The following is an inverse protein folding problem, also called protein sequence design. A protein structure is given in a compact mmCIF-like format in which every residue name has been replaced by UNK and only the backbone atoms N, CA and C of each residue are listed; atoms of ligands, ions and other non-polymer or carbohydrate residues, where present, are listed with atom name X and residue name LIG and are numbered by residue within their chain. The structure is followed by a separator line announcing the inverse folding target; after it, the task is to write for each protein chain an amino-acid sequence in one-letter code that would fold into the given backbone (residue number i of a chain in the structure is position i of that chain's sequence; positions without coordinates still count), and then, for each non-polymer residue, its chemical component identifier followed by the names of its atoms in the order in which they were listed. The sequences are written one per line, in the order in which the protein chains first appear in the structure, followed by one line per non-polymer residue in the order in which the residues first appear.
data_IF_197538071490
#
_entry.id   IF_197538071490
#
_cell.length_a   1.000
_cell.length_b   1.000
_cell.length_c   1.000
_cell.angle_alpha   90.00
_cell.angle_beta   90.00
_cell.angle_gamma   90.00
#
_symmetry.space_group_name_H-M   'P 1'
#
loop_
_entity.id
_entity.type
_entity.pdbx_description
1 polymer ?
#
# COMPACT_ATOMS: atom_id res chain seq x y z
N UNK A 1 18.46 -2.08 6.27
CA UNK A 1 17.33 -1.01 5.51
C UNK A 1 17.47 0.24 4.74
N UNK A 2 17.36 0.38 4.04
CA UNK A 2 17.88 2.26 4.04
C UNK A 2 16.74 2.96 4.53
N UNK A 3 17.12 4.38 4.25
CA UNK A 3 16.37 5.41 4.98
C UNK A 3 15.21 5.75 3.98
N UNK A 4 15.71 5.65 2.70
CA UNK A 4 14.74 5.86 1.38
C UNK A 4 13.11 4.71 1.52
N UNK A 5 13.87 3.65 2.03
CA UNK A 5 12.73 2.07 1.75
C UNK A 5 11.99 2.45 3.02
N UNK A 6 12.48 2.99 4.10
CA UNK A 6 12.08 2.99 6.08
C UNK A 6 10.77 4.10 5.24
N UNK A 7 11.26 5.20 4.61
CA UNK A 7 10.43 6.20 4.53
C UNK A 7 9.40 5.92 3.23
N UNK A 8 9.51 5.00 2.46
CA UNK A 8 8.54 4.85 1.68
C UNK A 8 7.64 3.65 2.05
N UNK A 9 7.87 2.93 2.70
CA UNK A 9 6.75 1.90 3.94
C UNK A 9 5.91 2.78 5.22
N UNK A 10 6.83 3.76 5.54
CA UNK A 10 5.61 4.43 5.73
C UNK A 10 4.65 5.44 5.43
N UNK A 11 5.33 6.08 4.24
CA UNK A 11 4.18 6.40 3.16
C UNK A 11 3.04 5.76 2.67
N UNK A 12 3.30 4.26 2.58
CA UNK A 12 2.70 3.11 2.00
C UNK A 12 1.40 2.59 3.44
N UNK A 13 1.99 2.98 4.77
CA UNK A 13 0.89 2.85 5.37
C UNK A 13 0.48 3.90 6.16
N UNK A 14 0.75 4.60 5.49
CA UNK A 14 0.03 6.31 5.44
C UNK A 14 -1.19 6.72 4.85
N UNK A 15 -0.77 5.80 3.02
CA UNK A 15 -2.16 5.90 2.14
C UNK A 15 -2.66 4.76 2.46
N UNK A 16 -1.96 3.57 2.91
CA UNK A 16 -2.93 2.56 3.05
C UNK A 16 -4.05 3.00 4.90
N UNK A 17 -3.86 4.08 5.40
CA UNK A 17 -4.44 4.31 6.34
C UNK A 17 -5.58 5.43 5.91
N UNK A 18 -6.01 6.29 5.19
CA UNK A 18 -5.94 7.19 3.96
C UNK A 18 -7.34 6.31 3.68
N UNK A 19 -6.86 5.08 2.62
CA UNK A 19 -7.60 4.52 2.11
C UNK A 19 -8.40 3.64 2.70
N UNK A 20 -8.52 3.29 4.38
CA UNK A 20 -9.36 2.82 5.08
C UNK A 20 -10.34 3.41 5.93
N UNK A 21 -10.17 5.01 5.97
CA UNK A 21 -10.64 5.95 6.27
C UNK A 21 -12.30 5.99 5.18
N UNK A 22 -12.07 5.73 4.02
CA UNK A 22 -12.62 6.08 2.83
C UNK A 22 -13.90 4.96 2.75
N UNK A 23 -14.80 5.15 3.07
CA UNK A 23 -16.07 4.99 3.01
C UNK A 23 -16.59 4.10 1.74
N UNK A 24 -15.79 4.40 0.74
CA UNK A 24 -15.85 3.60 -1.08
C UNK A 24 -15.34 2.25 -0.55
N UNK A 25 -13.84 1.80 0.15
CA UNK A 25 -13.57 0.54 0.14
C UNK A 25 -13.52 0.24 1.56
N UNK A 26 -13.14 -1.64 1.55
CA UNK A 26 -12.71 -1.76 2.95
C UNK A 26 -11.20 -1.90 2.31
N UNK A 27 -10.20 -1.57 3.06
CA UNK A 27 -9.19 -1.79 3.14
C UNK A 27 -8.29 -2.79 4.11
N UNK A 28 -7.67 -3.71 3.36
CA UNK A 28 -6.67 -4.79 4.67
C UNK A 28 -4.94 -4.63 4.36
N UNK A 29 -4.30 -4.02 5.26
CA UNK A 29 -2.90 -3.87 5.35
C UNK A 29 -2.21 -5.11 6.09
N UNK A 30 -1.52 -5.31 5.51
CA UNK A 30 -0.56 -6.36 6.07
C UNK A 30 0.98 -6.42 5.88
N UNK A 31 1.41 -6.22 7.04
CA UNK A 31 2.98 -6.47 7.03
C UNK A 31 3.68 -7.76 7.44
N UNK A 32 4.68 -7.95 7.15
CA UNK A 32 5.39 -9.08 7.91
C UNK A 32 6.75 -9.28 7.86
N UNK A 33 7.72 -9.17 9.38
CA UNK A 33 8.82 -9.42 9.26
C UNK A 33 9.77 -10.50 9.07
N UNK A 34 8.46 -11.76 9.30
CA UNK A 34 8.96 -13.25 8.84
C UNK A 34 9.74 -13.19 7.22
N UNK A 35 8.59 -13.21 6.86
CA UNK A 35 8.39 -13.19 5.06
C UNK A 35 8.66 -11.96 4.42
N UNK A 36 8.82 -10.80 5.21
CA UNK A 36 9.63 -9.96 4.86
C UNK A 36 8.25 -9.43 3.67
N UNK A 37 7.16 -8.89 3.82
CA UNK A 37 6.29 -8.52 2.77
C UNK A 37 5.65 -7.68 3.38
N UNK A 38 4.71 -6.52 2.81
CA UNK A 38 3.61 -5.30 2.92
C UNK A 38 3.02 -5.71 1.85
N UNK A 39 1.72 -5.54 1.90
CA UNK A 39 0.63 -6.04 0.83
C UNK A 39 -0.65 -5.14 1.60
N UNK A 40 -1.37 -4.58 0.61
CA UNK A 40 -2.30 -3.17 0.80
C UNK A 40 -3.17 -4.19 0.02
N UNK A 41 -4.54 -4.89 -0.06
CA UNK A 41 -5.95 -5.02 -0.52
C UNK A 41 -7.05 -4.27 -0.91
N UNK A 42 -7.57 -3.60 -1.39
CA UNK A 42 -8.63 -2.88 -1.42
C UNK A 42 -9.61 -3.84 -2.18
N UNK A 43 -11.12 -3.74 -1.35
CA UNK A 43 -12.10 -4.20 -1.55
C UNK A 43 -13.61 -3.32 -1.61
N UNK A 44 -14.46 -3.66 -2.51
CA UNK A 44 -15.52 -3.21 -2.45
C UNK A 44 -16.00 -2.87 -1.09
N UNK A 45 -16.83 -1.72 -0.67
CA UNK A 45 -17.47 -1.56 0.58
C UNK A 45 -18.51 -2.10 1.16
N UNK A 46 -18.51 -2.89 2.38
CA UNK A 46 -19.22 -4.36 2.98
C UNK A 46 -18.38 -5.45 2.68
N UNK A 47 -17.34 -5.65 2.35
CA UNK A 47 -16.45 -6.83 1.83
C UNK A 47 -16.33 -7.58 3.31
N UNK A 48 -16.53 -8.36 3.58
CA UNK A 48 -16.14 -8.83 5.08
C UNK A 48 -15.30 -9.46 4.57
N UNK A 49 -14.17 -9.44 4.70
CA UNK A 49 -12.62 -10.20 4.56
C UNK A 49 -12.35 -11.53 5.04
N UNK A 50 -12.77 -11.43 6.27
CA UNK A 50 -12.54 -12.36 7.44
C UNK A 50 -13.13 -13.51 7.74
N UNK A 51 -14.60 -13.22 7.56
CA UNK A 51 -15.47 -14.17 7.82
C UNK A 51 -16.11 -14.91 6.58
N UNK A 52 -16.19 -14.48 5.47
CA UNK A 52 -16.98 -14.78 4.33
C UNK A 52 -16.12 -15.84 3.32
N UNK A 53 -17.07 -17.07 2.64
CA UNK A 53 -16.55 -17.65 2.25
C UNK A 53 -17.38 -17.99 1.01
N UNK A 54 -17.32 -18.49 -0.41
CA UNK A 54 -15.61 -17.17 -0.62
C UNK A 54 -15.35 -16.34 -0.24
N UNK A 55 -14.20 -16.36 0.36
CA UNK A 55 -13.40 -14.76 0.60
C UNK A 55 -13.30 -13.86 -0.70
N UNK A 56 -13.78 -12.55 -0.42
CA UNK A 56 -14.24 -11.78 -1.50
C UNK A 56 -12.79 -11.22 -2.47
N UNK A 57 -12.81 -11.46 -3.58
CA UNK A 57 -11.56 -10.83 -4.85
C UNK A 57 -11.51 -9.36 -4.18
N UNK A 58 -10.49 -9.16 -4.01
CA UNK A 58 -9.93 -7.46 -4.06
C UNK A 58 -10.33 -6.76 -5.46
N UNK A 59 -10.70 -5.88 -5.13
CA UNK A 59 -10.77 -4.62 -6.64
C UNK A 59 -9.74 -4.73 -7.36
N UNK A 60 -8.46 -4.43 -6.06
CA UNK A 60 -7.08 -3.73 -6.28
C UNK A 60 -5.99 -5.08 -5.29
N UNK A 61 -4.59 -4.72 -5.60
CA UNK A 61 -3.83 -5.10 -4.99
C UNK A 61 -2.97 -4.87 -5.31
N UNK A 62 -1.43 -4.35 -3.61
CA UNK A 62 -0.58 -4.06 -4.00
C UNK A 62 0.66 -4.43 -3.17
N UNK A 63 1.58 -5.23 -3.29
CA UNK A 63 2.44 -5.88 -2.60
C UNK A 63 3.77 -5.83 -3.09
N UNK A 64 4.51 -5.96 -2.23
CA UNK A 64 6.33 -5.28 -2.19
C UNK A 64 7.06 -6.51 -1.14
N UNK A 65 8.27 -7.28 -1.77
CA UNK A 65 8.56 -8.17 -1.17
C UNK A 65 10.51 -8.01 -1.35
N UNK A 66 10.28 -8.52 -0.05
CA UNK A 66 12.01 -8.58 0.55
C UNK A 66 12.48 -9.65 0.64
N UNK A 67 14.32 -9.63 0.52
CA UNK A 67 14.51 -10.51 0.97
C UNK A 67 15.62 -10.14 2.41
N UNK A 68 16.08 -10.55 3.27
CA UNK A 68 16.58 -9.37 4.14
C UNK A 68 16.80 -10.79 5.31
N UNK A 69 17.44 -11.53 4.46
CA UNK A 69 18.14 -12.64 5.13
C UNK A 69 19.42 -12.04 3.86
N UNK A 70 20.37 -11.36 4.02
CA UNK A 70 21.48 -11.23 3.45
C UNK A 70 22.72 -12.37 4.26
N UNK A 71 23.36 -12.92 3.90
CA UNK A 71 24.38 -13.43 4.56
C UNK A 71 25.63 -12.97 4.78
N UNK A 72 26.66 -12.58 5.18
CA UNK A 72 27.56 -12.12 5.12
C UNK A 72 28.51 -12.47 4.35
N UNK A 73 27.86 -13.88 3.49
CA UNK A 73 28.97 -14.09 2.56
C UNK A 73 28.59 -13.93 0.92
N UNK A 74 27.45 -13.25 1.38
CA UNK A 74 26.71 -12.74 -0.34
C UNK A 74 27.92 -11.60 -0.35
N UNK A 75 27.45 -11.20 -2.00
CA UNK A 75 28.18 -10.51 -2.59
C UNK A 75 27.74 -9.10 -2.22
N UNK A 76 28.53 -7.97 -2.11
CA UNK A 76 27.59 -6.53 -1.63
C UNK A 76 26.68 -5.69 -3.19
N UNK A 77 26.77 -6.72 -4.32
CA UNK A 77 26.53 -6.04 -5.31
C UNK A 77 25.09 -6.44 -4.92
N UNK A 78 24.90 -8.06 -5.04
CA UNK A 78 23.68 -8.67 -5.00
C UNK A 78 22.91 -7.87 -3.60
N UNK A 79 23.72 -7.47 -2.48
CA UNK A 79 22.59 -7.03 -1.75
C UNK A 79 22.30 -5.38 -2.20
N UNK A 80 22.85 -4.49 -3.07
CA UNK A 80 22.89 -3.70 -3.22
C UNK A 80 21.74 -3.50 -4.53
N UNK A 81 21.49 -4.75 -5.36
CA UNK A 81 20.61 -5.09 -6.64
C UNK A 81 19.18 -5.07 -5.57
N UNK A 82 19.56 -5.74 -4.56
CA UNK A 82 17.97 -6.40 -4.11
C UNK A 82 17.18 -4.86 -3.18
N UNK A 83 18.15 -4.11 -2.59
CA UNK A 83 17.93 -2.62 -2.47
C UNK A 83 16.95 -1.81 -3.23
N UNK A 84 17.89 -1.86 -4.70
CA UNK A 84 16.92 -1.23 -5.70
C UNK A 84 15.97 -1.75 -6.54
N UNK A 85 15.88 -3.16 -6.10
CA UNK A 85 14.69 -3.94 -6.48
C UNK A 85 13.25 -3.29 -5.30
N UNK A 86 13.87 -3.57 -4.46
CA UNK A 86 12.55 -3.19 -3.35
C UNK A 86 12.00 -2.00 -3.61
N UNK A 87 13.42 -0.83 -3.64
CA UNK A 87 12.85 0.78 -3.51
C UNK A 87 12.07 1.01 -4.66
N UNK A 88 12.06 0.35 -5.95
CA UNK A 88 10.96 0.22 -6.91
C UNK A 88 9.53 -0.45 -6.89
N UNK A 89 9.80 -1.58 -6.30
CA UNK A 89 8.50 -1.76 -6.16
C UNK A 89 7.57 -1.10 -4.87
N UNK A 90 8.40 -0.62 -3.80
CA UNK A 90 7.99 0.30 -2.78
C UNK A 90 6.96 1.84 -3.66
N UNK A 91 8.07 2.09 -4.61
CA UNK A 91 7.95 3.07 -5.56
C UNK A 91 6.52 3.10 -6.44
N UNK A 92 6.77 1.88 -7.03
CA UNK A 92 5.30 1.46 -7.56
C UNK A 92 3.92 1.22 -6.78
N UNK A 93 4.21 0.29 -5.36
CA UNK A 93 3.04 0.15 -4.69
C UNK A 93 2.32 1.91 -4.20
N UNK A 94 3.47 2.81 -4.01
CA UNK A 94 2.93 4.19 -3.42
C UNK A 94 2.03 4.46 -4.60
N UNK A 95 2.63 4.31 -5.92
CA UNK A 95 1.55 5.20 -7.23
C UNK A 95 0.82 4.64 -7.08
N UNK A 96 0.60 3.47 -6.89
CA UNK A 96 -0.26 2.42 -7.44
C UNK A 96 -1.97 2.72 -6.05
N UNK A 97 -1.52 2.49 -5.42
CA UNK A 97 -1.84 2.97 -3.87
C UNK A 97 -2.80 4.68 -3.99
N UNK A 98 -1.81 5.74 -4.69
CA UNK A 98 -2.55 6.80 -4.64
C UNK A 98 -3.95 6.95 -5.81
N UNK A 99 -3.42 5.83 -7.08
CA UNK A 99 -4.99 6.30 -7.98
C UNK A 99 -6.17 5.59 -7.18
N UNK A 100 -6.23 5.39 -6.18
CA UNK A 100 -7.50 4.98 -5.11
C UNK A 100 -7.69 5.89 -4.20
N UNK A 101 -6.91 7.37 -4.14
CA UNK A 101 -7.63 8.17 -3.51
C UNK A 101 -8.42 9.42 -4.07
N UNK A 102 -9.33 9.36 -3.49
CA UNK A 102 -10.68 10.38 -4.01
C UNK A 102 -9.64 11.49 -4.69
N UNK A 103 -9.49 11.58 -6.05
CA UNK A 103 -9.09 13.24 -6.37
C UNK A 103 -10.27 14.07 -5.66
N UNK A 104 -9.17 14.91 -5.14
CA UNK A 104 -9.78 16.27 -4.20
C UNK A 104 -10.87 17.16 -4.93
N UNK A 105 -12.01 16.68 -4.69
CA UNK A 105 -13.41 16.78 -4.88
C UNK A 105 -12.80 18.91 -3.90
N UNK A 106 -12.49 19.47 -5.08
CA UNK A 106 -12.30 20.94 -4.70
C UNK A 106 -13.92 20.93 -5.51
N UNK A 107 -14.87 20.71 -5.25
CA UNK A 107 -16.39 21.24 -5.41
C UNK A 107 -16.27 21.94 -4.09
N UNK A 108 -15.60 22.73 -4.28
CA UNK A 108 -16.18 24.32 -3.52
C UNK A 108 -16.28 25.32 -4.29
N UNK A 109 -17.83 25.32 -4.09
CA UNK A 109 -18.61 26.56 -4.99
C UNK A 109 -20.05 26.09 -5.52
N UNK A 110 -21.14 25.67 -4.84
CA UNK A 110 -22.48 26.29 -5.06
C UNK A 110 -23.51 26.33 -3.56
N UNK A 111 -23.06 26.80 -3.14
CA UNK A 111 -24.18 27.67 -1.38
C UNK A 111 -25.14 28.14 -2.48
N UNK A 112 -26.77 27.86 -2.55
CA UNK A 112 -27.73 28.33 -2.46
C UNK A 112 -27.60 29.85 -2.16
N UNK A 113 -27.73 30.78 -2.68
CA UNK A 113 -27.25 31.80 -2.67
C UNK A 113 -29.61 32.29 -2.23
N UNK A 114 -28.95 32.65 -0.94
CA UNK A 114 -30.39 33.31 -0.34
C UNK A 114 -30.95 34.64 -0.86
N UNK A 115 -31.60 35.00 -1.78
CA UNK A 115 -32.45 35.37 -2.09
C UNK A 115 -34.11 35.43 -2.38
#
# INVERSE_FOLDING_TARGET
MSPAIQLLLIQIMQLGAMLAANPRYQVFTYASGHIQQIEVLIYPAGAVWRESHPRPKPIARAMAYWEGYCTPLDPQEMHAAEQTRLQRELEFMRAALHAYLPADHTDITDLPEAA
#
